data_IF_496855391205
#
_entry.id   IF_496855391205
#
_cell.length_a   1.000
_cell.length_b   1.000
_cell.length_c   1.000
_cell.angle_alpha   90.00
_cell.angle_beta   90.00
_cell.angle_gamma   90.00
#
_symmetry.space_group_name_H-M   'P 1'
#
loop_
_entity.id
_entity.type
_entity.pdbx_description
1 polymer ?
#
# COMPACT_ATOMS: atom_id res chain seq x y z
N UNK A 1 -1.34 6.86 30.37
CA UNK A 1 -0.37 6.90 29.33
C UNK A 1 -0.44 7.49 28.40
N UNK A 2 0.25 8.48 27.94
CA UNK A 2 -0.20 9.47 26.89
C UNK A 2 1.23 8.57 25.63
N UNK A 3 0.44 7.93 25.05
CA UNK A 3 1.61 7.30 24.07
C UNK A 3 1.31 6.54 22.47
N UNK A 4 0.23 7.77 21.83
CA UNK A 4 0.23 8.04 20.77
C UNK A 4 -0.10 9.34 20.74
N UNK A 5 1.03 10.00 19.44
CA UNK A 5 -0.18 11.38 18.70
C UNK A 5 -1.33 10.54 18.23
N UNK A 6 -2.49 11.84 18.45
CA UNK A 6 -4.07 11.65 18.23
C UNK A 6 -3.95 11.49 16.63
N UNK A 7 -2.81 10.67 15.55
CA UNK A 7 -2.83 10.11 14.35
C UNK A 7 -4.04 9.58 14.32
N UNK A 8 -4.60 9.93 13.18
CA UNK A 8 -5.71 8.71 12.53
C UNK A 8 -5.16 8.12 11.26
N UNK A 9 -4.57 6.81 11.72
CA UNK A 9 -3.91 5.90 11.15
C UNK A 9 -4.72 4.69 10.51
N UNK A 10 -4.01 4.27 9.06
CA UNK A 10 -4.79 2.89 8.69
C UNK A 10 -3.28 2.25 8.20
N UNK A 11 -3.85 0.81 8.66
CA UNK A 11 -3.08 -0.17 7.66
C UNK A 11 -3.39 -0.59 7.20
N UNK A 12 -3.00 -1.34 5.57
CA UNK A 12 -3.84 -2.25 4.25
C UNK A 12 -2.44 -2.83 4.28
N UNK A 13 -3.59 -4.41 4.54
CA UNK A 13 -2.71 -5.51 3.65
C UNK A 13 -2.75 -6.02 3.03
N UNK A 14 -1.79 -6.55 1.69
CA UNK A 14 -2.53 -7.13 0.59
C UNK A 14 -2.01 -8.37 0.65
N UNK A 15 -2.38 -9.31 0.80
CA UNK A 15 -1.88 -10.84 0.78
C UNK A 15 -1.05 -11.13 -0.89
N UNK A 16 -0.58 -12.52 -0.59
CA UNK A 16 0.27 -13.04 -2.00
C UNK A 16 0.57 -11.81 -2.88
N UNK A 17 1.24 -10.76 -2.00
CA UNK A 17 2.17 -9.60 -2.30
C UNK A 17 3.65 -9.00 -1.77
N UNK A 18 4.65 -9.02 -2.69
CA UNK A 18 5.75 -8.62 -2.35
C UNK A 18 6.29 -7.62 -2.49
N UNK A 19 7.70 -7.18 -2.32
CA UNK A 19 8.17 -5.66 -2.63
C UNK A 19 8.00 -4.79 -3.84
N UNK A 20 8.00 -3.80 -4.12
CA UNK A 20 8.01 -3.17 -5.46
C UNK A 20 6.51 -3.68 -5.95
N UNK A 21 5.43 -4.11 -5.67
CA UNK A 21 4.33 -4.57 -6.33
C UNK A 21 3.61 -3.82 -7.26
N UNK A 22 4.08 -2.28 -7.65
CA UNK A 22 3.76 -1.68 -7.97
C UNK A 22 4.23 -1.05 -9.01
N UNK A 23 5.76 -1.63 -9.17
CA UNK A 23 6.56 -1.64 -10.35
C UNK A 23 6.37 -2.61 -11.61
N UNK A 24 5.87 -2.74 -12.56
CA UNK A 24 5.81 -3.31 -13.62
C UNK A 24 6.65 -4.41 -14.12
N UNK A 25 7.74 -3.80 -13.35
CA UNK A 25 9.09 -4.22 -14.04
C UNK A 25 9.85 -5.25 -13.03
N UNK A 26 9.38 -5.55 -11.67
CA UNK A 26 9.60 -6.33 -10.81
C UNK A 26 9.49 -7.69 -10.63
N UNK A 27 10.55 -8.10 -11.71
CA UNK A 27 10.17 -9.64 -11.14
C UNK A 27 12.10 -10.61 -10.95
N UNK A 28 11.93 -10.42 -9.55
CA UNK A 28 12.94 -11.09 -8.86
C UNK A 28 12.70 -12.11 -7.60
N UNK A 29 11.50 -12.56 -7.84
CA UNK A 29 11.11 -13.26 -6.27
C UNK A 29 12.04 -14.23 -5.24
N UNK A 30 13.26 -14.13 -6.09
CA UNK A 30 14.35 -14.96 -4.75
C UNK A 30 15.19 -13.58 -3.72
N UNK A 31 14.66 -12.65 -4.11
CA UNK A 31 14.92 -11.33 -3.50
C UNK A 31 13.79 -10.73 -2.89
N UNK A 32 12.17 -11.40 -3.17
CA UNK A 32 10.64 -10.79 -2.46
C UNK A 32 11.00 -9.52 -3.24
N UNK A 33 10.74 -9.56 -4.86
CA UNK A 33 10.13 -8.50 -5.91
C UNK A 33 9.14 -9.22 -6.73
N UNK A 34 8.47 -8.60 -6.93
CA UNK A 34 7.34 -9.20 -7.80
C UNK A 34 6.25 -8.03 -8.27
N UNK A 35 5.84 -7.51 -8.96
CA UNK A 35 4.87 -6.78 -9.58
C UNK A 35 3.65 -7.70 -9.04
N UNK A 36 2.22 -6.89 -8.60
CA UNK A 36 1.11 -7.28 -8.58
C UNK A 36 0.05 -6.42 -8.82
N UNK A 37 -0.37 -6.41 -9.83
CA UNK A 37 -1.40 -5.25 -10.59
C UNK A 37 -2.88 -5.22 -9.47
N UNK A 38 -3.09 -6.41 -9.17
CA UNK A 38 -4.28 -6.81 -8.67
C UNK A 38 -4.09 -5.90 -6.83
N UNK A 39 -2.78 -5.84 -6.16
CA UNK A 39 -2.55 -5.15 -5.08
C UNK A 39 -2.08 -3.48 -5.03
N UNK A 40 -1.45 -3.64 -6.25
CA UNK A 40 -1.26 -1.58 -6.83
C UNK A 40 -2.61 -0.72 -7.04
N UNK A 41 -3.72 -1.47 -7.66
CA UNK A 41 -4.89 -1.01 -8.21
C UNK A 41 -5.66 -0.94 -6.87
N UNK A 42 -5.57 -1.84 -5.96
CA UNK A 42 -6.09 -1.87 -4.57
C UNK A 42 -5.36 -0.78 -3.49
N UNK A 43 -4.31 -0.60 -3.69
CA UNK A 43 -3.30 0.45 -2.93
C UNK A 43 -3.67 1.50 -3.51
N UNK A 44 -3.24 1.78 -4.91
CA UNK A 44 -3.88 3.30 -5.56
C UNK A 44 -5.11 3.91 -4.58
N UNK A 45 -6.32 2.95 -4.80
CA UNK A 45 -7.63 3.49 -5.07
C UNK A 45 -7.60 3.43 -3.15
N UNK A 46 -7.14 2.95 -2.06
CA UNK A 46 -7.16 3.66 -1.11
C UNK A 46 -6.54 4.45 -0.38
N UNK A 47 -5.42 5.07 -1.30
CA UNK A 47 -4.79 6.41 -1.34
C UNK A 47 -5.65 7.68 -1.51
N UNK A 48 -6.46 7.17 -2.77
CA UNK A 48 -7.14 8.22 -3.57
C UNK A 48 -8.25 8.91 -2.41
N UNK A 49 -9.02 7.70 -2.45
CA UNK A 49 -9.66 8.11 -1.17
C UNK A 49 -9.60 8.32 0.11
N UNK A 50 -8.76 8.02 0.43
CA UNK A 50 -7.85 9.19 1.90
C UNK A 50 -7.85 10.52 1.64
N UNK A 51 -6.79 10.72 0.37
CA UNK A 51 -6.65 12.14 -0.25
C UNK A 51 -7.88 13.03 -0.69
N UNK A 52 -8.95 12.09 -1.34
CA UNK A 52 -10.43 12.82 -1.25
C UNK A 52 -11.16 13.21 0.11
N UNK A 53 -10.95 12.63 1.37
CA UNK A 53 -11.19 12.65 2.76
C UNK A 53 -10.58 14.26 2.97
N UNK A 54 -9.14 13.96 2.99
CA UNK A 54 -8.67 15.19 3.72
C UNK A 54 -8.39 16.18 2.97
N UNK A 55 -8.29 16.64 1.09
CA UNK A 55 -8.05 17.47 1.04
C UNK A 55 -9.73 18.20 -0.21
N UNK A 56 -10.53 17.97 0.52
CA UNK A 56 -11.81 18.34 0.29
C UNK A 56 -11.99 20.19 -0.24
#
# INVERSE_FOLDING_TARGET
MRGAAEADWQLHAYGNTMHAFTNPQADDPAHGLRDAPVAERRAWQSMQDFFKEIFK
#
